data_IF_316147872160
#
_entry.id   IF_316147872160
#
_cell.length_a   1.000
_cell.length_b   1.000
_cell.length_c   1.000
_cell.angle_alpha   90.00
_cell.angle_beta   90.00
_cell.angle_gamma   90.00
#
_symmetry.space_group_name_H-M   'P 1'
#
loop_
_entity.id
_entity.type
_entity.pdbx_description
1 polymer ?
#
# COMPACT_ATOMS: atom_id res chain seq x y z
N UNK A 1 -26.03 -12.00 1.54
CA UNK A 1 -24.82 -12.03 0.99
C UNK A 1 -24.01 -10.22 1.18
N UNK A 2 -25.02 -9.13 1.48
CA UNK A 2 -24.37 -8.11 1.48
C UNK A 2 -23.80 -7.39 2.85
N UNK A 3 -24.43 -8.09 3.66
CA UNK A 3 -23.28 -8.43 5.15
C UNK A 3 -22.23 -8.43 5.86
N UNK A 4 -21.48 -9.61 4.79
CA UNK A 4 -20.00 -10.34 4.39
C UNK A 4 -19.10 -9.00 3.99
N UNK A 5 -19.66 -8.18 2.78
CA UNK A 5 -19.23 -6.99 1.42
C UNK A 5 -18.87 -6.07 2.71
N UNK A 6 -20.31 -5.66 3.51
CA UNK A 6 -19.90 -4.63 4.09
C UNK A 6 -18.98 -4.45 5.14
N UNK A 7 -19.02 -5.77 6.07
CA UNK A 7 -18.15 -6.18 6.96
C UNK A 7 -16.62 -6.25 6.50
N UNK A 8 -16.35 -6.79 5.10
CA UNK A 8 -14.98 -6.67 4.51
C UNK A 8 -14.52 -5.22 4.26
N UNK A 9 -15.55 -4.08 3.41
CA UNK A 9 -14.93 -3.07 3.27
C UNK A 9 -15.01 -2.10 4.37
N UNK A 10 -16.05 -2.18 5.73
CA UNK A 10 -15.34 -1.74 6.76
C UNK A 10 -13.95 -2.02 7.36
N UNK A 11 -13.70 -2.95 7.49
CA UNK A 11 -12.41 -3.38 7.61
C UNK A 11 -11.88 -3.10 6.91
N UNK A 12 -11.36 -3.24 5.68
CA UNK A 12 -10.19 -2.64 4.68
C UNK A 12 -10.20 -0.69 4.78
N UNK A 13 -11.10 -0.46 4.98
CA UNK A 13 -11.48 1.27 5.82
C UNK A 13 -10.69 1.28 6.80
N UNK A 14 -10.68 0.63 7.84
CA UNK A 14 -10.06 0.40 9.21
C UNK A 14 -8.41 -0.03 8.89
N UNK A 15 -8.48 -0.76 8.02
CA UNK A 15 -6.56 -0.91 8.04
C UNK A 15 -6.12 0.41 6.87
N UNK A 16 -6.83 0.87 6.12
CA UNK A 16 -6.47 2.30 5.27
C UNK A 16 -6.29 2.94 6.39
N UNK A 17 -7.39 3.34 7.40
CA UNK A 17 -6.74 4.40 8.27
C UNK A 17 -5.71 4.04 9.23
N UNK A 18 -5.54 2.62 9.68
CA UNK A 18 -4.45 2.26 10.40
C UNK A 18 -3.22 2.61 9.77
N UNK A 19 -3.54 2.09 8.51
CA UNK A 19 -2.14 2.41 7.51
C UNK A 19 -1.46 4.18 7.62
N UNK A 20 -2.50 5.27 7.62
CA UNK A 20 -2.21 6.68 7.79
C UNK A 20 -1.78 7.13 8.92
N UNK A 21 -2.21 6.47 9.72
CA UNK A 21 -2.28 6.86 11.26
C UNK A 21 -0.35 6.10 11.62
N UNK A 22 -0.10 4.99 10.96
CA UNK A 22 0.92 4.54 10.97
C UNK A 22 2.22 5.32 10.57
N UNK A 23 1.73 5.53 8.87
CA UNK A 23 2.77 6.60 8.09
C UNK A 23 3.24 8.15 8.66
N UNK A 24 2.26 8.39 9.51
CA UNK A 24 2.44 9.82 10.15
C UNK A 24 3.51 9.97 11.46
N UNK A 25 3.24 8.54 12.33
CA UNK A 25 4.05 8.59 13.21
C UNK A 25 5.55 7.53 13.41
N UNK A 26 5.83 7.38 11.91
CA UNK A 26 7.31 6.71 12.03
C UNK A 26 8.53 7.56 11.73
N UNK A 27 9.31 7.82 12.87
CA UNK A 27 10.20 8.58 12.99
C UNK A 27 11.73 7.85 12.14
N UNK A 28 11.56 6.84 12.53
CA UNK A 28 12.42 5.71 12.13
C UNK A 28 12.99 5.80 10.03
N UNK A 29 13.91 5.03 9.38
CA UNK A 29 13.72 5.11 8.38
C UNK A 29 13.51 3.43 7.77
N UNK A 30 14.35 2.64 8.77
CA UNK A 30 13.53 1.31 8.80
C UNK A 30 12.03 0.84 8.76
N UNK A 31 11.51 1.84 9.36
CA UNK A 31 10.17 2.13 9.90
C UNK A 31 9.28 2.95 8.47
N UNK A 32 9.67 3.57 7.66
CA UNK A 32 9.37 4.13 6.94
C UNK A 32 9.33 2.94 5.62
N UNK A 33 10.78 2.40 5.29
CA UNK A 33 10.24 0.96 4.44
C UNK A 33 9.43 0.23 4.48
N UNK A 34 9.59 -0.32 5.67
CA UNK A 34 8.25 -0.89 6.17
C UNK A 34 7.00 -0.77 6.00
N UNK A 35 6.49 0.38 6.68
CA UNK A 35 5.47 0.94 6.05
C UNK A 35 5.06 1.09 4.78
N UNK A 36 6.24 1.74 3.99
CA UNK A 36 5.92 1.92 2.63
C UNK A 36 5.69 0.76 1.79
N UNK A 37 6.33 -0.63 2.29
CA UNK A 37 6.01 -2.10 1.54
C UNK A 37 4.77 -2.64 2.16
N UNK A 38 4.38 -2.64 3.51
CA UNK A 38 3.12 -2.37 4.39
C UNK A 38 1.67 -1.85 3.25
N UNK A 39 2.29 -0.37 2.63
CA UNK A 39 1.42 0.33 2.21
C UNK A 39 1.03 -0.24 0.70
N UNK A 40 1.94 -0.81 0.12
CA UNK A 40 1.62 -1.26 -1.04
C UNK A 40 1.47 -2.67 -1.17
N UNK A 41 1.73 -3.66 -0.55
CA UNK A 41 0.85 -4.95 -0.45
C UNK A 41 0.03 -4.78 -0.01
N UNK A 42 -0.70 -3.70 1.24
CA UNK A 42 -2.68 -3.81 1.78
C UNK A 42 -2.82 -3.41 0.51
N UNK A 43 -2.58 -2.19 -0.12
CA UNK A 43 -3.16 -1.18 -1.44
C UNK A 43 -3.63 -2.00 -2.42
N UNK A 44 -2.49 -2.90 -2.78
CA UNK A 44 -2.98 -3.69 -3.85
C UNK A 44 -4.21 -4.77 -3.50
N UNK A 45 -4.21 -5.39 -1.89
CA UNK A 45 -4.88 -5.96 -1.64
C UNK A 45 -6.25 -5.74 -1.68
N UNK A 46 -6.41 -4.50 -1.12
CA UNK A 46 -7.64 -3.75 -1.09
C UNK A 46 -8.09 -3.43 -2.69
N UNK A 47 -7.84 -3.33 -3.63
CA UNK A 47 -7.92 -3.29 -5.11
C UNK A 47 -8.86 -4.87 -5.64
N UNK A 48 -7.73 -5.74 -5.20
CA UNK A 48 -8.51 -7.22 -5.45
C UNK A 48 -9.89 -7.49 -4.83
N UNK A 49 -9.96 -7.32 -3.86
CA UNK A 49 -10.69 -7.57 -3.19
C UNK A 49 -12.19 -6.71 -3.45
N UNK A 50 -12.06 -5.95 -3.91
CA UNK A 50 -13.07 -4.52 -4.53
C UNK A 50 -13.17 -5.43 -5.81
N UNK A 51 -12.18 -5.26 -6.85
CA UNK A 51 -12.98 -6.35 -7.60
C UNK A 51 -13.59 -7.31 -8.09
N UNK A 52 -13.10 -8.37 -7.00
CA UNK A 52 -14.26 -9.75 -6.86
C UNK A 52 -15.46 -9.06 -6.25
N UNK A 53 -15.99 -7.59 -5.25
CA UNK A 53 -17.07 -7.59 -5.41
C UNK A 53 -17.91 -6.97 -6.10
N UNK A 54 -17.18 -5.99 -7.19
CA UNK A 54 -17.42 -5.30 -8.41
C UNK A 54 -17.94 -6.19 -9.72
N UNK A 55 -17.49 -7.28 -9.27
CA UNK A 55 -17.49 -8.42 -10.67
C UNK A 55 -16.45 -8.09 -11.58
N UNK A 56 -15.79 -6.61 -12.05
CA UNK A 56 -15.65 -5.94 -12.74
C UNK A 56 -14.12 -6.23 -13.09
N UNK A 57 -13.59 -6.77 -14.13
CA UNK A 57 -12.24 -6.91 -14.21
C UNK A 57 -10.92 -6.09 -14.50
N UNK A 58 -11.71 -4.93 -14.41
CA UNK A 58 -10.89 -3.29 -15.01
C UNK A 58 -10.06 -2.63 -13.46
N UNK A 59 -10.75 -3.72 -12.24
CA UNK A 59 -9.97 -2.97 -11.30
C UNK A 59 -8.60 -4.05 -11.14
N UNK A 60 -8.75 -5.45 -11.34
CA UNK A 60 -7.52 -6.19 -11.49
C UNK A 60 -6.47 -5.22 -12.17
N UNK A 61 -6.79 -4.91 -13.55
CA UNK A 61 -5.54 -3.90 -14.29
C UNK A 61 -4.89 -3.03 -13.28
N UNK A 62 -6.14 -1.85 -12.06
CA UNK A 62 -5.93 -0.76 -11.83
C UNK A 62 -4.89 -1.78 -10.28
N UNK A 63 -4.99 -2.24 -10.00
CA UNK A 63 -4.62 -3.09 -8.67
C UNK A 63 -2.60 -4.09 -8.80
N UNK A 64 -2.48 -4.52 -10.51
CA UNK A 64 -1.83 -4.78 -10.89
C UNK A 64 -0.99 -3.27 -11.40
N UNK A 65 -1.42 -2.55 -11.82
CA UNK A 65 -1.06 -1.12 -11.87
C UNK A 65 0.02 -0.61 -10.40
N UNK A 66 -0.80 -0.51 -9.57
CA UNK A 66 -0.52 0.32 -8.40
C UNK A 66 0.51 -0.89 -7.68
N UNK A 67 0.40 -2.08 -7.75
CA UNK A 67 1.89 -2.63 -6.92
C UNK A 67 2.68 -2.50 -7.71
N UNK A 68 3.06 -1.69 -9.52
CA UNK A 68 4.21 -1.60 -9.74
C UNK A 68 4.88 -0.03 -9.56
N UNK A 69 3.62 0.69 -9.33
CA UNK A 69 4.26 1.61 -8.29
C UNK A 69 4.32 1.75 -7.11
N UNK A 70 3.65 1.37 -5.93
CA UNK A 70 4.63 0.58 -4.96
C UNK A 70 5.52 -0.04 -4.66
N UNK A 71 6.20 -0.57 -5.62
CA UNK A 71 7.66 -1.16 -6.20
C UNK A 71 8.16 -0.22 -6.41
N UNK A 72 8.02 1.00 -7.03
CA UNK A 72 8.96 2.40 -7.29
C UNK A 72 8.94 3.13 -6.10
N UNK A 73 8.01 3.50 -5.73
CA UNK A 73 7.95 3.97 -4.11
C UNK A 73 8.79 3.54 -3.65
N UNK A 74 9.16 2.29 -2.99
CA UNK A 74 9.91 1.43 -2.01
C UNK A 74 11.40 1.84 -2.96
N UNK A 75 11.59 1.39 -4.05
CA UNK A 75 13.10 1.41 -4.63
C UNK A 75 13.59 3.23 -4.65
N UNK A 76 12.42 4.00 -4.61
CA UNK A 76 13.17 5.63 -4.98
C UNK A 76 13.08 6.30 -3.68
N UNK A 77 12.83 5.79 -2.33
CA UNK A 77 12.80 5.79 -0.81
C UNK A 77 13.89 5.13 -0.47
N UNK A 78 14.38 3.85 -1.13
CA UNK A 78 15.83 3.23 -0.93
C UNK A 78 17.18 4.33 -1.62
N UNK A 79 16.54 5.41 -2.96
CA UNK A 79 17.45 5.65 -3.27
C UNK A 79 17.94 7.23 -2.60
N UNK A 80 16.83 7.66 -2.42
CA UNK A 80 16.49 9.53 -2.00
C UNK A 80 17.82 8.96 -0.80
N UNK A 81 17.42 7.51 0.37
CA UNK A 81 18.14 7.16 1.63
C UNK A 81 19.75 7.47 1.28
N UNK A 82 20.18 6.40 0.06
CA UNK A 82 21.58 6.79 -0.14
C UNK A 82 22.09 7.22 -0.63
N UNK A 83 21.80 8.71 -1.38
CA UNK A 83 21.81 9.90 -1.30
C UNK A 83 22.20 10.75 0.21
N UNK A 84 21.23 10.45 1.10
CA UNK A 84 21.37 11.26 1.79
C UNK A 84 22.54 10.60 2.74
N UNK A 85 22.85 9.53 2.68
CA UNK A 85 23.87 8.92 3.58
C UNK A 85 25.42 9.23 3.04
N UNK A 86 25.21 10.41 1.64
CA UNK A 86 27.07 10.48 0.94
C UNK A 86 27.55 9.70 0.24
N UNK A 87 26.70 8.30 -0.02
CA UNK A 87 27.32 6.59 -0.79
C UNK A 87 26.85 7.06 -2.25
N UNK A 88 27.41 8.52 -2.70
CA UNK A 88 27.71 7.70 -3.95
C UNK A 88 28.29 6.85 -4.51
N UNK A 89 28.17 6.45 -5.68
CA UNK A 89 28.65 5.13 -6.18
C UNK A 89 30.43 5.67 -6.79
#
# INVERSE_FOLDING_TARGET
MDVFFTIVIVFLLLNIAVGLIRVWRGPTVADRLLTTQLFGTTGMAILLVLAGYLEDPDFLNVAITFNVLAILLVIGLVKVWKKKKGESP
#
